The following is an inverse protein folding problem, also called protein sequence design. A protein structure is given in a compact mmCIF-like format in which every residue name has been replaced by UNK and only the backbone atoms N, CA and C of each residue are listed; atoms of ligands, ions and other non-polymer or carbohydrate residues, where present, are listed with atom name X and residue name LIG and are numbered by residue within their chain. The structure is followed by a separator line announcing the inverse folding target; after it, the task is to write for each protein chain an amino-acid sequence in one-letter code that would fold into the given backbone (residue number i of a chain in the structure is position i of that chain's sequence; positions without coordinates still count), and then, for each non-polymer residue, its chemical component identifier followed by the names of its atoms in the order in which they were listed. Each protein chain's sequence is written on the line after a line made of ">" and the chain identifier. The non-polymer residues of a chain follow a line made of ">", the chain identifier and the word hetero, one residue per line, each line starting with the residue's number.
data_IF_515491877157
#
_entry.id   IF_515491877157
#
_cell.length_a   1.000
_cell.length_b   1.000
_cell.length_c   1.000
_cell.angle_alpha   90.00
_cell.angle_beta   90.00
_cell.angle_gamma   90.00
#
_symmetry.space_group_name_H-M   'P 1'
#
loop_
_entity.id
_entity.type
_entity.pdbx_description
1 polymer ?
#
# COMPACT_ATOMS: atom_id res chain seq x y z
N UNK A 1 -5.52 13.00 6.55
CA UNK A 1 -5.51 12.50 4.88
C UNK A 1 -5.47 10.91 5.54
N UNK A 2 -6.07 10.13 5.08
CA UNK A 2 -6.01 9.01 5.80
C UNK A 2 -5.02 8.12 4.30
N UNK A 3 -3.75 7.23 4.50
CA UNK A 3 -2.79 7.08 3.53
C UNK A 3 -2.28 6.46 4.60
N UNK A 4 -2.04 5.01 3.79
CA UNK A 4 -1.29 3.62 4.47
C UNK A 4 -2.08 3.30 5.45
N UNK A 5 -3.51 3.71 5.33
CA UNK A 5 -4.25 2.59 6.65
C UNK A 5 -4.99 1.52 5.85
N UNK A 6 -5.34 0.52 6.54
CA UNK A 6 -5.72 -0.79 6.62
C UNK A 6 -7.02 -0.64 7.21
N UNK A 7 -8.19 -1.18 6.59
CA UNK A 7 -9.19 -1.07 7.57
C UNK A 7 -9.89 -2.92 7.59
N UNK A 8 -10.16 -2.93 8.46
CA UNK A 8 -10.82 -4.50 8.70
C UNK A 8 -12.14 -4.23 9.03
N UNK A 9 -12.61 -5.71 7.62
CA UNK A 9 -14.56 -5.60 7.75
C UNK A 9 -13.71 -6.81 8.81
N UNK A 10 -15.27 -8.05 8.63
CA UNK A 10 -15.64 -8.98 9.62
C UNK A 10 -15.19 -10.36 8.82
N UNK A 11 -14.43 -10.15 7.68
CA UNK A 11 -13.96 -11.51 6.89
C UNK A 11 -12.98 -10.48 5.91
N UNK A 12 -12.77 -9.33 5.64
CA UNK A 12 -11.61 -9.14 4.74
C UNK A 12 -10.90 -8.17 5.57
N UNK A 13 -9.64 -7.81 4.50
CA UNK A 13 -9.12 -6.30 4.73
C UNK A 13 -9.22 -5.28 3.22
N UNK A 14 -9.60 -4.11 3.64
CA UNK A 14 -9.01 -3.33 2.40
C UNK A 14 -8.15 -2.40 2.27
N UNK A 15 -6.95 -2.33 1.33
CA UNK A 15 -5.77 -0.90 1.52
C UNK A 15 -5.99 -0.01 0.57
N UNK A 16 -5.64 0.91 0.05
CA UNK A 16 -6.07 1.82 -0.82
C UNK A 16 -4.51 2.34 -0.69
N UNK A 17 -3.83 2.40 -2.02
CA UNK A 17 -2.81 2.87 -2.22
C UNK A 17 -2.97 3.33 -4.08
N UNK A 18 -2.39 4.60 -3.77
CA UNK A 18 -2.09 4.98 -5.12
C UNK A 18 -0.68 5.92 -5.73
N UNK A 19 -0.75 6.64 -6.51
CA UNK A 19 0.56 7.54 -7.08
C UNK A 19 -0.27 8.95 -7.28
N UNK A 20 0.49 9.73 -7.12
CA UNK A 20 0.56 11.05 -7.58
C UNK A 20 0.56 11.36 -9.56
N UNK A 21 -0.23 11.35 -10.25
CA UNK A 21 0.14 11.57 -11.72
C UNK A 21 -0.11 13.20 -12.40
N UNK A 22 1.17 13.29 -13.16
CA UNK A 22 1.66 14.45 -13.93
C UNK A 22 1.97 13.88 -15.13
N UNK A 23 2.02 15.34 -15.74
CA UNK A 23 1.97 15.41 -17.50
C UNK A 23 3.25 14.60 -17.94
N UNK A 24 4.16 14.04 -17.32
CA UNK A 24 5.46 12.92 -17.55
C UNK A 24 5.39 11.69 -16.79
N UNK A 25 4.56 11.17 -16.24
CA UNK A 25 4.14 10.54 -15.50
C UNK A 25 4.06 9.10 -16.19
N UNK A 26 5.21 8.04 -16.09
CA UNK A 26 4.98 6.31 -16.69
C UNK A 26 3.98 5.42 -16.21
N UNK A 27 2.93 4.85 -16.71
CA UNK A 27 2.26 4.21 -16.10
C UNK A 27 2.93 3.18 -15.76
N UNK A 28 3.94 2.30 -15.53
CA UNK A 28 4.67 1.27 -15.42
C UNK A 28 5.08 1.98 -13.96
N UNK A 29 5.68 3.11 -14.03
CA UNK A 29 6.30 3.47 -12.43
C UNK A 29 5.52 3.97 -11.67
N UNK A 30 4.29 4.72 -12.01
CA UNK A 30 3.30 4.75 -11.08
C UNK A 30 2.77 3.94 -10.22
N UNK A 31 2.68 2.58 -11.34
CA UNK A 31 1.88 1.26 -10.72
C UNK A 31 3.26 0.46 -10.01
N UNK A 32 4.35 0.64 -9.93
CA UNK A 32 5.59 0.25 -9.10
C UNK A 32 5.30 1.02 -7.82
N UNK A 33 4.91 2.40 -7.85
CA UNK A 33 5.14 2.98 -6.56
C UNK A 33 3.50 2.83 -6.14
N UNK A 34 2.38 2.99 -6.77
CA UNK A 34 1.48 2.40 -5.63
C UNK A 34 1.50 1.09 -5.00
N UNK A 35 2.30 0.15 -5.46
CA UNK A 35 2.47 -1.21 -5.05
C UNK A 35 3.05 -1.26 -4.23
N UNK A 36 4.62 -0.22 -4.02
CA UNK A 36 5.65 -0.18 -3.12
C UNK A 36 4.68 0.37 -1.60
N UNK A 37 4.16 1.50 -2.04
CA UNK A 37 3.02 2.04 -1.01
C UNK A 37 2.32 0.73 -0.11
N UNK A 38 1.38 0.09 -0.75
CA UNK A 38 1.17 -1.14 -0.40
C UNK A 38 1.62 -2.00 0.53
N UNK A 39 2.75 -2.35 0.01
CA UNK A 39 3.49 -3.79 0.42
C UNK A 39 4.42 -2.87 1.63
N UNK A 40 4.56 -1.90 2.11
CA UNK A 40 5.15 -1.73 3.44
C UNK A 40 3.92 -1.24 4.39
N UNK A 41 2.86 -1.36 3.99
CA UNK A 41 1.57 -1.70 5.02
C UNK A 41 1.22 -3.34 5.01
N UNK A 42 1.52 -3.93 3.80
CA UNK A 42 1.32 -5.18 4.29
C UNK A 42 2.47 -6.11 4.99
N UNK A 43 3.32 -5.72 5.07
CA UNK A 43 4.93 -6.28 6.13
C UNK A 43 4.64 -6.08 6.90
N UNK A 44 3.72 -5.13 7.83
CA UNK A 44 3.47 -5.01 9.01
C UNK A 44 2.36 -6.21 9.53
N UNK A 45 2.02 -7.07 8.89
CA UNK A 45 1.18 -7.99 9.14
C UNK A 45 2.20 -9.18 9.06
N UNK A 46 3.80 -9.26 8.38
CA UNK A 46 3.56 -10.41 8.85
C UNK A 46 4.38 -10.86 10.04
N UNK A 47 3.96 -11.93 10.14
CA UNK A 47 3.99 -12.24 11.79
C UNK A 47 5.63 -12.75 12.35
N UNK A 48 6.24 -12.99 11.17
CA UNK A 48 8.32 -13.40 11.59
C UNK A 48 8.16 -11.53 11.87
N UNK A 49 7.65 -10.48 11.61
CA UNK A 49 8.24 -9.17 11.69
C UNK A 49 8.27 -8.63 13.21
N UNK A 50 7.43 -9.38 14.14
CA UNK A 50 6.78 -8.55 15.41
C UNK A 50 8.39 -9.18 16.62
N UNK A 51 9.84 -9.34 16.17
CA UNK A 51 10.32 -10.07 16.68
C UNK A 51 11.71 -9.24 16.36
N UNK A 52 11.93 -8.47 15.52
CA UNK A 52 13.45 -8.07 14.74
C UNK A 52 13.32 -6.56 15.82
#
# INVERSE_FOLDING_TARGET
>A
ILIRTLVQHPAYFTLHAGAGIVADSQPQHELEETRAKARGVLAALDPEQVHA
#
